data_IF_489326827864
#
_entry.id   IF_489326827864
#
_cell.length_a   1.000
_cell.length_b   1.000
_cell.length_c   1.000
_cell.angle_alpha   90.00
_cell.angle_beta   90.00
_cell.angle_gamma   90.00
#
_symmetry.space_group_name_H-M   'P 1'
#
loop_
_entity.id
_entity.type
_entity.pdbx_description
1 polymer ?
#
# COMPACT_ATOMS: atom_id res chain seq x y z
N UNK A 1 -12.67 -2.85 2.87
CA UNK A 1 -11.51 -2.39 2.71
C UNK A 1 -11.03 -3.34 1.86
N UNK A 2 -10.95 -4.86 2.40
CA UNK A 2 -9.93 -6.18 1.68
C UNK A 2 -9.96 -6.17 -0.21
N UNK A 3 -11.58 -5.43 -0.30
CA UNK A 3 -11.23 -5.52 -2.35
C UNK A 3 -10.59 -4.34 -2.58
N UNK A 4 -10.89 -3.27 -2.02
CA UNK A 4 -9.96 -1.62 -2.23
C UNK A 4 -8.43 -2.48 -2.48
N UNK A 5 -7.92 -2.78 -1.15
CA UNK A 5 -6.46 -3.20 -0.95
C UNK A 5 -6.10 -3.97 -2.11
N UNK A 6 -6.88 -5.23 -2.45
CA UNK A 6 -6.48 -5.87 -3.39
C UNK A 6 -6.64 -5.08 -5.00
N UNK A 7 -7.37 -4.26 -5.16
CA UNK A 7 -7.52 -3.80 -6.51
C UNK A 7 -6.10 -2.94 -6.46
N UNK A 8 -5.89 -2.28 -5.65
CA UNK A 8 -4.87 -1.44 -5.56
C UNK A 8 -3.45 -2.32 -5.80
N UNK A 9 -3.35 -3.08 -4.95
CA UNK A 9 -2.38 -3.98 -5.08
C UNK A 9 -1.81 -4.98 -6.17
N UNK A 10 -3.21 -5.14 -6.85
CA UNK A 10 -2.71 -5.93 -8.10
C UNK A 10 -1.74 -4.88 -9.59
N UNK A 11 -2.02 -3.84 -9.64
CA UNK A 11 -1.63 -3.03 -10.59
C UNK A 11 0.37 -3.05 -10.17
N UNK A 12 0.56 -2.92 -9.01
CA UNK A 12 2.06 -2.85 -8.52
C UNK A 12 2.12 -4.06 -8.21
N UNK A 13 1.98 -4.95 -8.41
CA UNK A 13 2.37 -6.51 -7.84
C UNK A 13 2.78 -6.69 -9.83
N UNK A 14 2.28 -6.43 -10.42
CA UNK A 14 2.42 -6.26 -11.95
C UNK A 14 3.81 -5.80 -11.96
N UNK A 15 3.53 -3.80 -11.62
CA UNK A 15 4.55 -3.19 -11.92
C UNK A 15 6.13 -3.32 -11.43
N UNK A 16 6.14 -3.88 -9.95
CA UNK A 16 7.28 -4.53 -9.45
C UNK A 16 8.12 -5.71 -10.22
N UNK A 17 6.99 -6.35 -10.62
CA UNK A 17 7.47 -7.82 -11.29
C UNK A 17 8.13 -7.32 -12.56
N UNK A 18 7.53 -6.36 -13.00
CA UNK A 18 8.13 -6.12 -14.43
C UNK A 18 9.47 -5.08 -14.38
N UNK A 19 9.46 -4.15 -13.02
CA UNK A 19 10.89 -3.16 -12.91
C UNK A 19 11.72 -4.49 -12.87
N UNK A 20 11.76 -5.56 -11.55
CA UNK A 20 12.35 -6.31 -11.56
C UNK A 20 13.25 -7.37 -12.86
N UNK A 21 12.28 -7.84 -13.68
CA UNK A 21 12.67 -7.89 -15.25
C UNK A 21 13.43 -7.32 -15.76
N UNK A 22 13.21 -6.10 -15.53
CA UNK A 22 13.75 -4.92 -16.50
C UNK A 22 15.11 -5.06 -16.15
N UNK A 23 15.45 -5.02 -14.96
CA UNK A 23 16.91 -5.04 -14.52
C UNK A 23 17.44 -6.66 -14.58
N UNK A 24 16.68 -6.93 -15.20
CA UNK A 24 17.57 -8.74 -15.05
C UNK A 24 17.13 -9.47 -14.19
N UNK A 25 16.51 -9.29 -13.29
CA UNK A 25 16.05 -10.35 -12.16
C UNK A 25 15.41 -11.56 -12.46
N UNK A 26 15.80 -12.56 -11.59
CA UNK A 26 15.11 -13.74 -12.26
C UNK A 26 14.12 -14.27 -12.09
N UNK A 27 13.40 -14.74 -12.57
CA UNK A 27 11.64 -14.84 -11.86
C UNK A 27 11.72 -15.38 -10.51
N UNK A 28 12.78 -16.69 -10.40
CA UNK A 28 12.64 -17.38 -8.64
C UNK A 28 13.00 -15.94 -7.78
N UNK A 29 13.88 -15.25 -7.96
CA UNK A 29 14.42 -14.01 -7.52
C UNK A 29 12.87 -12.89 -6.74
N UNK A 30 12.06 -12.62 -7.92
CA UNK A 30 11.22 -12.12 -7.69
C UNK A 30 9.94 -12.51 -6.86
N UNK A 31 9.68 -14.31 -7.16
CA UNK A 31 8.98 -14.85 -6.31
C UNK A 31 9.64 -14.67 -5.01
N UNK A 32 10.29 -14.78 -4.56
CA UNK A 32 11.42 -14.77 -3.51
C UNK A 32 11.23 -13.39 -2.70
N UNK A 33 11.28 -12.49 -3.23
CA UNK A 33 10.97 -11.26 -2.67
C UNK A 33 9.55 -11.01 -2.29
N UNK A 34 8.28 -11.12 -2.79
CA UNK A 34 7.00 -11.33 -2.91
C UNK A 34 6.79 -12.22 -1.19
N UNK A 35 7.08 -13.14 -1.77
CA UNK A 35 7.02 -14.35 -0.10
C UNK A 35 7.86 -13.66 0.98
N UNK A 36 9.03 -13.44 0.99
CA UNK A 36 9.47 -12.66 2.28
C UNK A 36 8.43 -11.35 2.90
N UNK A 37 8.03 -10.44 1.58
CA UNK A 37 7.21 -9.25 2.03
C UNK A 37 5.97 -10.36 2.75
N UNK A 38 5.52 -10.92 1.79
CA UNK A 38 4.14 -12.12 2.90
C UNK A 38 4.26 -12.00 3.87
N UNK A 39 5.23 -13.09 3.93
CA UNK A 39 5.91 -13.57 5.54
C UNK A 39 6.03 -12.31 6.51
N UNK A 40 6.88 -11.41 6.17
CA UNK A 40 7.15 -10.24 7.27
C UNK A 40 5.46 -9.37 7.69
N UNK A 41 4.88 -8.72 6.31
CA UNK A 41 3.50 -8.69 6.58
C UNK A 41 2.62 -9.34 8.07
N UNK A 42 2.64 -10.86 7.53
CA UNK A 42 1.91 -11.61 8.59
C UNK A 42 2.41 -11.61 9.84
N UNK A 43 3.99 -11.94 9.84
CA UNK A 43 4.63 -11.74 11.32
C UNK A 43 3.74 -10.50 12.09
N UNK A 44 4.41 -8.83 10.77
CA UNK A 44 4.05 -7.46 11.58
C UNK A 44 2.74 -8.04 12.39
N UNK A 45 1.91 -8.54 11.22
CA UNK A 45 0.63 -8.24 11.92
C UNK A 45 -0.21 -8.95 12.77
N UNK A 46 0.27 -10.15 13.57
CA UNK A 46 0.63 -10.99 14.19
C UNK A 46 1.04 -10.37 15.52
N UNK A 47 2.18 -9.75 15.50
CA UNK A 47 2.76 -9.07 16.26
C UNK A 47 2.18 -8.07 17.22
N UNK A 48 1.55 -6.57 16.34
CA UNK A 48 1.07 -5.94 16.51
C UNK A 48 -0.28 -6.73 17.32
N UNK A 49 -1.09 -7.41 16.43
CA UNK A 49 -2.35 -7.86 17.23
C UNK A 49 -2.08 -8.19 18.79
N UNK A 50 -1.07 -9.23 18.82
CA UNK A 50 -0.96 -9.70 20.22
C UNK A 50 -0.43 -8.51 21.10
N UNK A 51 0.51 -7.93 21.16
CA UNK A 51 0.98 -6.74 21.83
C UNK A 51 -0.51 -5.48 21.92
N UNK A 52 -1.08 -5.21 21.34
CA UNK A 52 -1.62 -3.96 20.80
C UNK A 52 -3.39 -4.52 21.34
N UNK A 53 -3.81 -5.71 21.03
CA UNK A 53 -5.27 -6.23 20.75
C UNK A 53 -6.34 -5.81 22.14
N UNK A 54 -5.41 -5.90 23.17
CA UNK A 54 -6.31 -6.07 24.23
C UNK A 54 -5.84 -4.55 24.93
N UNK A 55 -5.05 -3.79 23.93
CA UNK A 55 -4.69 -2.27 24.73
C UNK A 55 -6.06 -1.26 24.60
N UNK A 56 -5.83 0.24 25.45
CA UNK A 56 -7.25 1.04 25.15
C UNK A 56 -7.26 1.52 23.46
N UNK A 57 -8.94 2.26 23.20
CA UNK A 57 -8.76 2.21 22.72
C UNK A 57 -8.04 3.63 22.02
N UNK A 58 -7.57 4.34 23.45
CA UNK A 58 -6.73 5.53 22.43
C UNK A 58 -5.36 5.21 21.82
N UNK A 59 -4.73 3.92 22.37
CA UNK A 59 -3.44 3.49 21.73
C UNK A 59 -3.80 2.74 20.14
N UNK A 60 -4.63 2.25 20.20
CA UNK A 60 -4.91 1.82 19.12
C UNK A 60 -5.09 2.74 18.04
N UNK A 61 -6.08 4.01 18.10
CA UNK A 61 -5.94 4.98 17.33
C UNK A 61 -4.75 6.01 16.89
N UNK A 62 -4.10 6.03 18.18
CA UNK A 62 -2.89 6.73 17.93
C UNK A 62 -1.72 5.66 17.16
N UNK A 63 -2.01 4.29 17.03
CA UNK A 63 -1.17 3.71 16.09
C UNK A 63 -1.01 3.54 14.92
N UNK A 64 -2.58 4.14 14.81
CA UNK A 64 -3.23 4.17 13.57
C UNK A 64 -3.18 5.29 12.90
N UNK A 65 -3.29 6.18 13.72
CA UNK A 65 -2.63 7.94 12.86
C UNK A 65 -1.29 7.30 12.61
N UNK A 66 -0.42 6.61 13.61
CA UNK A 66 0.93 6.71 13.07
C UNK A 66 1.28 6.05 11.71
N UNK A 67 0.46 4.87 11.72
CA UNK A 67 0.51 4.00 10.30
C UNK A 67 0.17 4.56 9.05
N UNK A 68 -1.25 5.59 9.28
CA UNK A 68 -1.62 6.56 8.14
C UNK A 68 -0.49 7.48 7.50
N UNK A 69 0.50 8.06 8.92
CA UNK A 69 1.64 9.14 8.35
C UNK A 69 2.23 7.92 7.29
N UNK A 70 2.72 7.20 8.44
CA UNK A 70 3.95 6.20 7.05
C UNK A 70 3.20 5.84 5.79
N UNK A 71 2.16 5.49 5.85
CA UNK A 71 1.66 5.22 4.47
C UNK A 71 1.64 6.68 3.99
N UNK A 72 1.20 7.80 3.60
CA UNK A 72 1.67 8.67 3.03
C UNK A 72 2.77 9.10 2.47
N UNK A 73 3.83 9.12 3.74
CA UNK A 73 5.00 9.28 3.19
C UNK A 73 5.48 8.42 2.71
N UNK A 74 5.86 7.10 2.37
CA UNK A 74 6.06 6.10 1.47
C UNK A 74 5.50 6.78 0.03
N UNK A 75 4.32 7.26 -0.09
CA UNK A 75 3.42 7.23 -1.34
C UNK A 75 3.53 8.99 -1.66
N UNK A 76 4.05 9.83 -0.67
CA UNK A 76 5.05 11.13 -1.10
C UNK A 76 6.22 11.07 -1.95
N UNK A 77 7.32 9.92 -1.05
CA UNK A 77 8.92 10.24 -1.58
C UNK A 77 8.80 9.45 -2.94
N UNK A 78 7.98 8.25 -2.62
CA UNK A 78 7.88 7.57 -4.59
C UNK A 78 7.26 7.47 -5.53
N UNK A 79 5.63 7.04 -4.49
CA UNK A 79 4.45 6.92 -5.28
C UNK A 79 4.26 7.90 -6.38
N UNK A 80 4.01 9.19 -5.86
CA UNK A 80 3.91 9.92 -6.58
C UNK A 80 4.91 10.44 -7.32
N UNK A 81 5.74 11.03 -7.02
CA UNK A 81 7.20 11.19 -8.29
C UNK A 81 6.99 10.02 -9.41
N UNK A 82 7.13 8.98 -9.16
CA UNK A 82 7.10 7.96 -10.25
C UNK A 82 5.68 8.15 -11.25
N UNK A 83 4.62 7.64 -10.22
CA UNK A 83 3.28 8.31 -11.14
C UNK A 83 3.03 9.41 -12.28
N UNK A 84 3.47 11.01 -11.65
CA UNK A 84 3.84 11.76 -12.38
C UNK A 84 5.13 11.68 -13.26
N UNK A 85 6.15 10.91 -13.52
CA UNK A 85 6.70 10.69 -14.81
C UNK A 85 6.31 9.99 -15.29
N UNK A 86 5.43 8.98 -15.14
CA UNK A 86 4.90 8.25 -15.99
C UNK A 86 3.56 8.52 -16.80
N UNK A 87 3.09 9.48 -16.42
CA UNK A 87 1.38 9.77 -16.37
C UNK A 87 1.21 11.08 -16.70
N UNK A 88 2.39 11.62 -16.29
CA UNK A 88 2.17 13.10 -16.07
C UNK A 88 1.10 13.90 -15.89
N UNK A 89 0.38 15.04 -16.30
CA UNK A 89 -0.37 15.86 -15.38
C UNK A 89 -2.28 15.28 -15.25
N UNK A 90 -2.40 14.61 -15.76
CA UNK A 90 -3.76 13.43 -15.39
C UNK A 90 -3.84 12.57 -14.16
N UNK A 91 -1.99 12.22 -13.81
CA UNK A 91 -2.24 11.50 -12.57
C UNK A 91 -3.13 12.72 -11.20
N UNK A 92 -2.97 13.87 -11.57
CA UNK A 92 -3.49 15.10 -10.12
C UNK A 92 -5.05 14.43 -10.60
N UNK A 93 -5.66 14.14 -11.70
CA UNK A 93 -7.43 14.09 -11.90
C UNK A 93 -7.51 12.43 -11.37
N UNK A 94 -6.51 12.34 -11.60
CA UNK A 94 -7.04 10.61 -11.52
C UNK A 94 -6.80 9.97 -9.39
N UNK A 95 -6.11 10.59 -9.16
CA UNK A 95 -5.92 10.81 -8.07
C UNK A 95 -7.09 11.11 -7.06
N UNK A 96 -7.40 12.77 -7.83
CA UNK A 96 -8.59 13.35 -7.45
C UNK A 96 -9.78 12.55 -7.17
N UNK A 97 -10.39 12.22 -8.58
CA UNK A 97 -11.31 11.44 -8.86
C UNK A 97 -11.24 10.12 -8.13
N UNK A 98 -10.22 9.28 -7.64
CA UNK A 98 -10.06 7.98 -6.61
C UNK A 98 -10.53 8.12 -5.23
N UNK A 99 -9.96 9.42 -4.79
CA UNK A 99 -10.30 10.15 -3.47
C UNK A 99 -11.76 10.54 -3.08
N UNK A 100 -12.19 11.19 -4.22
CA UNK A 100 -13.43 11.28 -4.28
C UNK A 100 -14.41 9.95 -4.23
N UNK A 101 -14.09 9.09 -4.83
CA UNK A 101 -15.03 7.77 -4.77
C UNK A 101 -15.18 7.04 -3.99
N UNK A 102 -13.38 7.05 -3.30
CA UNK A 102 -13.18 6.23 -1.98
C UNK A 102 -14.24 6.80 -0.88
N UNK A 103 -14.62 8.33 -0.56
CA UNK A 103 -15.07 9.15 0.11
C UNK A 103 -16.29 8.83 -0.16
N UNK A 104 -17.09 8.66 -1.51
CA UNK A 104 -18.06 8.75 -1.71
C UNK A 104 -18.36 7.67 -0.92
N UNK A 105 -17.62 6.17 -1.33
CA UNK A 105 -17.92 4.58 -0.77
C UNK A 105 -18.07 4.27 0.33
N UNK A 106 -17.40 5.69 1.68
CA UNK A 106 -17.25 5.33 2.93
C UNK A 106 -18.59 5.88 3.23
N UNK A 107 -18.63 6.26 2.45
CA UNK A 107 -20.06 7.69 3.14
C UNK A 107 -21.16 6.75 2.63
N UNK A 108 -21.15 5.76 1.67
CA UNK A 108 -22.52 4.94 1.68
C UNK A 108 -22.79 3.96 2.46
N UNK A 109 -21.81 3.69 3.55
CA UNK A 109 -21.94 2.58 4.88
C UNK A 109 -21.92 3.37 5.60
#
# INVERSE_FOLDING_TARGET
MMIAVLISNFPEGISGAQGMKRVGKSKSYTLSVWSITIAASVCASAFGYAVLGNTSQNIITMTLSLAAGAILAMIADTMIPEAFETGGRFVAFATAIGFLLAFVSHWAQ
#
